data_IF_312234281680
#
_entry.id   IF_312234281680
#
_cell.length_a   1.000
_cell.length_b   1.000
_cell.length_c   1.000
_cell.angle_alpha   90.00
_cell.angle_beta   90.00
_cell.angle_gamma   90.00
#
_symmetry.space_group_name_H-M   'P 1'
#
loop_
_entity.id
_entity.type
_entity.pdbx_description
1 polymer ?
#
# COMPACT_ATOMS: atom_id res chain seq x y z
N UNK A 1 -1.82 -11.80 -6.33
CA UNK A 1 -2.74 -11.82 -7.35
C UNK A 1 -2.15 -11.24 -8.42
N UNK A 2 -1.49 -11.90 -9.21
CA UNK A 2 -1.75 -10.98 -10.18
C UNK A 2 -1.11 -12.74 -11.31
N UNK A 3 -1.88 -13.53 -11.15
CA UNK A 3 -1.54 -15.18 -12.17
C UNK A 3 -2.93 -15.73 -12.29
N UNK A 4 -4.13 -14.92 -11.26
CA UNK A 4 -5.19 -16.18 -11.46
C UNK A 4 -6.53 -15.66 -11.92
N UNK A 5 -6.62 -14.09 -12.09
CA UNK A 5 -7.90 -13.37 -12.70
C UNK A 5 -8.00 -13.39 -14.20
N UNK A 6 -9.10 -14.29 -14.42
CA UNK A 6 -8.81 -14.96 -15.94
C UNK A 6 -9.74 -13.89 -17.06
N UNK A 7 -10.24 -13.95 -17.99
CA UNK A 7 -10.56 -13.22 -19.11
C UNK A 7 -11.80 -12.62 -18.87
N UNK A 8 -12.48 -12.44 -18.00
CA UNK A 8 -13.39 -11.28 -17.48
C UNK A 8 -12.50 -10.40 -16.28
N UNK A 9 -11.33 -10.33 -15.78
CA UNK A 9 -10.76 -9.43 -15.16
C UNK A 9 -9.91 -8.88 -16.26
N UNK A 10 -9.72 -9.12 -17.43
CA UNK A 10 -8.86 -8.31 -18.23
C UNK A 10 -9.82 -7.89 -19.26
N UNK A 11 -11.53 -8.12 -19.50
CA UNK A 11 -12.30 -7.29 -20.17
C UNK A 11 -12.61 -6.38 -19.56
N UNK A 12 -12.48 -6.14 -17.79
CA UNK A 12 -13.03 -5.17 -17.20
C UNK A 12 -11.67 -4.08 -16.89
N UNK A 13 -10.42 -4.88 -16.82
CA UNK A 13 -9.35 -3.29 -17.22
C UNK A 13 -9.32 -2.83 -18.14
N UNK A 14 -9.89 -3.40 -19.59
CA UNK A 14 -10.13 -2.46 -21.12
C UNK A 14 -11.17 -1.82 -20.74
N UNK A 15 -12.64 -2.10 -19.92
CA UNK A 15 -13.44 -1.01 -20.28
C UNK A 15 -12.74 0.06 -19.53
N UNK A 16 -12.11 -0.51 -18.36
CA UNK A 16 -11.98 0.94 -17.33
C UNK A 16 -10.61 1.67 -17.99
N UNK A 17 -9.95 1.23 -18.59
CA UNK A 17 -9.17 1.76 -19.67
C UNK A 17 -9.66 3.13 -20.98
N UNK A 18 -10.86 2.21 -21.48
CA UNK A 18 -11.00 3.08 -22.29
C UNK A 18 -12.37 3.73 -21.61
N UNK A 19 -12.46 3.88 -20.58
CA UNK A 19 -13.36 5.30 -20.09
C UNK A 19 -12.09 6.16 -19.35
N UNK A 20 -10.71 5.53 -19.04
CA UNK A 20 -9.95 6.39 -18.79
C UNK A 20 -9.20 7.23 -19.56
N UNK A 21 -8.92 6.49 -21.27
CA UNK A 21 -7.89 6.84 -22.03
C UNK A 21 -8.80 7.74 -23.23
N UNK A 22 -10.15 7.14 -23.17
CA UNK A 22 -10.44 7.23 -24.50
C UNK A 22 -11.94 8.64 -24.26
N UNK A 23 -12.86 8.49 -23.24
CA UNK A 23 -13.69 9.24 -22.68
C UNK A 23 -13.85 10.66 -22.57
N UNK A 24 -12.75 10.96 -22.10
CA UNK A 24 -12.17 12.46 -22.07
C UNK A 24 -13.24 12.80 -21.08
N UNK A 25 -14.16 12.65 -20.23
CA UNK A 25 -15.04 12.62 -18.93
C UNK A 25 -13.91 12.63 -17.57
N UNK A 26 -13.53 11.50 -17.29
CA UNK A 26 -12.10 11.45 -16.59
C UNK A 26 -10.78 13.00 -16.67
N UNK A 27 -10.80 13.62 -17.97
CA UNK A 27 -9.70 14.53 -18.07
C UNK A 27 -10.52 15.71 -17.40
N UNK A 28 -9.51 16.56 -17.53
CA UNK A 28 -7.76 16.65 -17.02
C UNK A 28 -7.64 15.60 -15.75
N UNK A 29 -8.06 14.56 -14.52
CA UNK A 29 -8.07 14.02 -13.86
C UNK A 29 -6.48 13.13 -13.70
N UNK A 30 -6.20 13.02 -12.47
CA UNK A 30 -5.18 11.82 -12.01
C UNK A 30 -5.55 10.57 -11.82
N UNK A 31 -5.13 9.96 -12.49
CA UNK A 31 -4.96 8.18 -12.08
C UNK A 31 -3.69 7.68 -11.60
N UNK A 32 -4.05 7.98 -9.99
CA UNK A 32 -3.05 7.48 -9.12
C UNK A 32 -4.03 6.11 -8.91
N UNK A 33 -2.38 5.02 -8.68
CA UNK A 33 -2.35 3.46 -8.77
C UNK A 33 -1.60 3.23 -7.36
N UNK A 34 -2.52 2.76 -6.73
CA UNK A 34 -1.56 2.34 -4.69
C UNK A 34 -1.62 1.08 -4.75
N UNK A 35 -0.86 0.72 -4.58
CA UNK A 35 -0.39 -0.78 -4.56
C UNK A 35 0.42 -0.79 -3.60
N UNK A 36 0.23 -2.43 -2.99
CA UNK A 36 1.61 -2.74 -1.92
C UNK A 36 3.11 -3.35 -2.62
N UNK A 37 2.81 -3.50 -3.97
CA UNK A 37 4.06 -3.81 -4.53
C UNK A 37 5.14 -2.57 -4.89
N UNK A 38 6.57 -3.26 -4.67
CA UNK A 38 7.38 -2.17 -4.98
C UNK A 38 7.94 -2.26 -6.60
N UNK A 39 8.11 -1.34 -7.26
CA UNK A 39 8.83 -1.03 -8.90
C UNK A 39 8.68 -2.29 -9.97
N UNK A 40 10.11 -2.90 -9.51
CA UNK A 40 10.26 -3.84 -10.17
C UNK A 40 9.06 -5.20 -10.13
N UNK A 41 8.45 -5.55 -8.85
CA UNK A 41 7.27 -6.60 -9.25
C UNK A 41 6.18 -5.88 -9.38
N UNK A 42 6.00 -4.73 -9.90
CA UNK A 42 4.87 -4.06 -10.02
C UNK A 42 4.97 -3.95 -12.26
N UNK A 43 6.22 -3.51 -12.49
CA UNK A 43 6.65 -3.30 -13.84
C UNK A 43 6.69 -5.02 -14.31
N UNK A 44 7.00 -5.67 -13.66
CA UNK A 44 6.28 -6.91 -14.07
C UNK A 44 5.27 -7.66 -14.61
N UNK A 45 4.35 -7.49 -13.40
CA UNK A 45 3.02 -6.84 -13.61
C UNK A 45 2.30 -6.39 -14.53
N UNK A 46 2.54 -5.74 -14.89
CA UNK A 46 2.36 -4.49 -15.72
C UNK A 46 2.54 -5.70 -16.94
N UNK A 47 3.79 -5.59 -17.37
CA UNK A 47 4.21 -5.67 -18.49
C UNK A 47 3.64 -7.00 -19.32
N UNK A 48 2.95 -8.16 -18.38
CA UNK A 48 2.55 -9.11 -18.64
C UNK A 48 0.45 -8.74 -18.71
N UNK A 49 0.42 -7.22 -18.72
CA UNK A 49 -0.81 -7.03 -19.24
C UNK A 49 -1.19 -5.61 -19.41
N UNK A 50 -0.08 -5.16 -20.04
CA UNK A 50 -0.31 -3.66 -20.59
C UNK A 50 -1.39 -3.27 -21.50
N UNK A 51 -1.97 -4.02 -22.37
CA UNK A 51 -2.87 -4.42 -23.42
C UNK A 51 -3.76 -3.77 -22.52
N UNK A 52 -4.20 -4.37 -21.21
CA UNK A 52 -5.46 -4.30 -20.53
C UNK A 52 -5.41 -3.57 -19.52
N UNK A 53 -4.19 -3.08 -19.03
CA UNK A 53 -4.17 -2.06 -17.56
C UNK A 53 -4.44 -0.69 -18.33
N UNK A 54 -5.37 0.56 -17.53
CA UNK A 54 -5.23 1.60 -17.92
C UNK A 54 -3.71 2.05 -17.50
N UNK A 55 -3.37 3.29 -17.83
CA UNK A 55 -1.64 3.96 -17.83
C UNK A 55 -1.82 4.80 -16.59
N UNK A 56 -1.56 4.43 -14.95
CA UNK A 56 -1.61 5.89 -13.90
C UNK A 56 -0.51 6.71 -14.51
N UNK A 57 -1.00 8.54 -14.02
CA UNK A 57 0.12 9.21 -14.27
C UNK A 57 0.71 9.45 -13.02
N UNK A 58 0.15 8.49 -11.60
CA UNK A 58 1.00 8.34 -10.17
C UNK A 58 0.86 7.03 -9.98
N UNK A 59 2.03 6.54 -9.07
CA UNK A 59 1.98 5.23 -8.59
C UNK A 59 2.57 5.47 -6.80
N UNK A 60 1.64 4.79 -5.79
CA UNK A 60 1.83 5.00 -4.47
C UNK A 60 2.63 3.67 -4.48
N UNK A 61 3.72 3.10 -4.20
CA UNK A 61 4.02 1.79 -4.13
C UNK A 61 4.63 1.59 -2.95
N UNK A 62 4.59 0.37 -2.31
CA UNK A 62 5.16 -0.29 -1.37
C UNK A 62 4.27 0.29 0.08
N UNK A 63 2.92 -0.16 -0.11
CA UNK A 63 2.29 0.86 0.97
C UNK A 63 2.78 2.36 1.14
N UNK A 64 2.77 3.02 0.07
CA UNK A 64 3.13 4.48 0.13
C UNK A 64 4.31 5.03 1.05
N UNK A 65 5.70 3.68 0.52
CA UNK A 65 6.88 4.29 1.20
C UNK A 65 7.37 4.57 -0.33
N UNK A 66 6.68 4.90 -1.06
CA UNK A 66 7.46 5.37 -2.63
C UNK A 66 6.48 5.68 -3.40
N UNK A 67 6.77 6.90 -4.37
CA UNK A 67 5.95 7.84 -5.04
C UNK A 67 6.63 7.43 -6.32
N UNK A 68 5.98 7.56 -7.44
CA UNK A 68 6.45 7.43 -8.66
C UNK A 68 5.53 8.17 -9.80
N UNK A 69 5.86 9.58 -10.83
CA UNK A 69 5.71 9.94 -11.57
C UNK A 69 5.65 9.29 -12.70
N UNK A 70 4.91 9.13 -13.81
CA UNK A 70 5.17 9.00 -15.10
C UNK A 70 5.78 10.29 -15.91
N UNK A 71 6.64 9.67 -16.58
CA UNK A 71 7.17 10.39 -17.12
C UNK A 71 6.84 10.38 -18.91
N UNK A 72 6.55 11.88 -19.25
CA UNK A 72 6.20 11.79 -20.88
C UNK A 72 7.42 11.62 -21.67
N UNK A 73 6.91 10.07 -22.63
CA UNK A 73 8.43 9.80 -23.51
C UNK A 73 9.15 11.15 -23.94
N UNK A 74 10.56 11.49 -23.63
CA UNK A 74 11.23 12.60 -24.42
C UNK A 74 10.98 12.10 -26.05
N UNK A 75 10.99 13.69 -26.40
CA UNK A 75 11.45 13.72 -27.84
C UNK A 75 12.76 12.86 -28.49
N UNK A 76 12.82 11.71 -28.93
CA UNK A 76 14.08 11.25 -29.23
C UNK A 76 14.97 12.56 -29.59
N UNK A 77 15.88 12.77 -28.73
CA UNK A 77 17.59 13.97 -29.09
C UNK A 77 17.95 12.91 -30.17
N UNK A 78 17.61 14.09 -31.47
CA UNK A 78 17.70 13.15 -32.70
C UNK A 78 18.40 12.19 -32.98
N UNK A 79 18.28 11.11 -33.31
CA UNK A 79 19.15 9.89 -34.35
C UNK A 79 20.45 9.77 -34.95
N UNK A 80 21.10 10.66 -33.85
CA UNK A 80 22.46 10.91 -34.37
C UNK A 80 23.57 10.02 -34.12
N UNK A 81 23.30 8.64 -33.36
CA UNK A 81 24.27 7.99 -32.81
C UNK A 81 23.99 6.36 -33.01
N UNK A 82 23.05 6.20 -33.92
CA UNK A 82 21.87 4.97 -34.00
C UNK A 82 23.34 3.57 -34.71
N UNK A 83 24.41 3.50 -34.92
CA UNK A 83 25.65 2.61 -35.34
C UNK A 83 26.34 2.46 -34.03
N UNK A 84 25.89 1.55 -32.85
CA UNK A 84 27.16 -0.13 -32.56
C UNK A 84 26.35 -0.56 -31.84
N UNK A 85 25.32 -0.79 -30.74
CA UNK A 85 25.07 -1.63 -29.95
C UNK A 85 23.33 -2.11 -29.72
N UNK A 86 22.95 -2.78 -30.73
CA UNK A 86 21.47 -3.66 -30.87
C UNK A 86 20.43 -3.30 -29.65
N UNK A 87 20.77 -3.15 -28.63
CA UNK A 87 19.68 -3.03 -27.75
C UNK A 87 18.43 -2.59 -28.09
N UNK A 88 17.46 -2.81 -28.24
CA UNK A 88 16.08 -2.40 -28.69
C UNK A 88 15.65 -1.92 -27.34
N UNK A 89 15.90 -0.43 -26.86
CA UNK A 89 15.04 0.07 -25.65
C UNK A 89 13.85 0.74 -26.36
N UNK A 90 13.18 -0.02 -26.52
CA UNK A 90 11.39 0.17 -27.02
C UNK A 90 11.17 1.59 -26.07
N UNK A 91 11.22 2.94 -26.20
CA UNK A 91 10.25 3.78 -25.71
C UNK A 91 9.17 3.38 -25.12
N UNK A 92 9.19 2.62 -23.70
CA UNK A 92 8.31 2.71 -22.58
C UNK A 92 8.41 3.98 -21.72
N UNK A 93 7.69 4.92 -21.78
CA UNK A 93 7.46 6.24 -20.86
C UNK A 93 7.90 5.85 -19.28
N UNK A 94 9.41 6.39 -19.25
CA UNK A 94 9.80 5.98 -17.20
C UNK A 94 9.19 6.23 -16.17
N UNK A 95 9.73 5.90 -14.98
CA UNK A 95 9.12 6.45 -13.91
C UNK A 95 10.24 7.09 -13.26
N UNK A 96 9.50 8.27 -12.51
CA UNK A 96 10.45 9.25 -11.88
C UNK A 96 10.10 9.44 -10.08
N UNK A 97 10.88 8.37 -9.62
CA UNK A 97 10.45 8.63 -8.30
C UNK A 97 10.34 10.00 -8.04
N UNK A 98 9.63 10.09 -6.95
CA UNK A 98 9.56 11.68 -5.79
C UNK A 98 10.85 12.15 -5.29
N UNK A 99 11.48 12.75 -5.04
CA UNK A 99 12.85 12.84 -4.37
C UNK A 99 12.55 13.41 -2.49
N UNK A 100 11.33 14.35 -2.72
CA UNK A 100 10.76 14.97 -1.90
C UNK A 100 9.99 14.31 -0.99
N UNK A 101 9.43 13.16 -1.05
CA UNK A 101 8.93 12.14 -0.79
C UNK A 101 9.57 10.87 -0.14
N UNK A 102 10.56 10.58 -0.97
CA UNK A 102 12.26 9.76 -0.33
C UNK A 102 12.75 10.57 0.96
N UNK A 103 13.38 11.70 0.84
CA UNK A 103 14.26 12.43 1.80
C UNK A 103 12.74 12.75 3.09
N UNK A 104 11.60 12.65 3.25
CA UNK A 104 10.78 13.14 3.84
C UNK A 104 10.90 11.23 4.94
N UNK A 105 10.31 10.13 4.14
CA UNK A 105 10.75 8.89 4.63
C UNK A 105 12.17 8.39 4.97
N UNK A 106 13.09 9.34 4.76
CA UNK A 106 14.95 9.19 5.08
C UNK A 106 15.20 9.72 6.43
N UNK A 107 14.02 10.97 6.75
CA UNK A 107 14.25 11.62 7.79
C UNK A 107 13.80 11.19 8.88
N UNK A 108 12.44 9.95 8.83
CA UNK A 108 11.89 8.95 9.68
C UNK A 108 12.27 7.59 10.17
N UNK A 109 13.24 7.39 9.40
CA UNK A 109 13.52 5.86 8.76
C UNK A 109 15.14 5.44 8.73
N UNK A 110 15.04 4.81 9.97
CA UNK A 110 17.10 4.72 9.82
C UNK A 110 16.93 2.87 9.40
N UNK A 111 17.12 2.69 8.15
CA UNK A 111 17.15 1.33 7.28
C UNK A 111 18.09 0.33 7.63
N UNK A 112 19.04 0.79 8.22
CA UNK A 112 20.03 0.16 9.02
C UNK A 112 19.63 -0.64 10.04
N UNK A 113 19.12 0.52 10.66
CA UNK A 113 18.86 0.13 12.27
C UNK A 113 17.46 -1.06 11.64
N UNK A 114 16.56 -0.83 11.23
CA UNK A 114 15.91 -1.63 10.83
C UNK A 114 16.13 -3.49 10.53
N UNK A 115 17.41 -2.77 9.31
CA UNK A 115 17.44 -3.98 8.86
C UNK A 115 18.40 -5.17 10.18
N UNK A 116 19.04 -4.27 10.71
CA UNK A 116 19.60 -5.28 11.94
C UNK A 116 18.88 -5.57 13.06
N UNK A 117 17.88 -5.40 13.34
CA UNK A 117 16.58 -5.20 14.03
C UNK A 117 16.26 -6.63 13.48
N UNK A 118 15.45 -6.76 11.99
CA UNK A 118 15.27 -7.90 11.15
C UNK A 118 15.56 -8.95 11.41
N UNK A 119 17.34 -8.90 11.44
CA UNK A 119 17.77 -9.74 10.88
C UNK A 119 18.51 -10.40 12.21
N UNK A 120 18.57 -9.76 13.78
CA UNK A 120 18.41 -10.33 14.80
C UNK A 120 16.96 -10.87 15.13
N UNK A 121 16.24 -10.65 14.81
CA UNK A 121 14.85 -12.17 14.65
C UNK A 121 14.95 -12.46 14.09
N UNK A 122 15.44 -12.59 12.98
CA UNK A 122 15.82 -13.97 12.08
C UNK A 122 16.68 -15.20 12.91
N UNK A 123 17.60 -14.63 13.10
CA UNK A 123 18.84 -15.69 13.78
C UNK A 123 17.72 -16.44 15.17
N UNK A 124 16.97 -15.33 15.93
CA UNK A 124 16.34 -16.51 16.97
C UNK A 124 15.59 -17.40 16.42
N UNK A 125 14.79 -17.10 15.13
CA UNK A 125 14.19 -18.47 14.60
C UNK A 125 15.03 -19.17 13.67
N UNK A 126 15.86 -19.65 14.21
CA UNK A 126 17.32 -20.08 13.94
C UNK A 126 17.00 -21.06 12.23
N UNK A 127 17.08 -19.66 11.40
CA UNK A 127 17.36 -19.85 9.58
C UNK A 127 16.14 -20.62 9.39
N UNK A 128 15.01 -20.40 9.89
CA UNK A 128 14.03 -20.96 9.21
C UNK A 128 13.62 -21.01 7.61
N UNK A 129 13.67 -22.03 6.69
CA UNK A 129 13.78 -22.29 5.54
C UNK A 129 13.30 -21.05 5.08
N UNK A 130 13.84 -19.95 4.22
CA UNK A 130 13.39 -19.06 3.17
C UNK A 130 12.95 -20.33 2.39
N UNK A 131 11.43 -20.36 2.20
CA UNK A 131 10.99 -20.89 0.86
C UNK A 131 10.72 -19.70 -0.36
N UNK A 132 11.69 -19.65 -1.24
CA UNK A 132 11.55 -19.21 -2.59
C UNK A 132 10.18 -19.06 -2.65
N UNK A 133 9.12 -18.47 -2.73
CA UNK A 133 8.07 -18.17 -3.19
C UNK A 133 8.07 -18.30 -4.84
N UNK A 134 8.41 -19.26 -5.16
CA UNK A 134 7.99 -19.60 -7.15
C UNK A 134 6.65 -19.61 -6.88
N UNK A 135 5.80 -18.66 -7.37
CA UNK A 135 4.48 -18.98 -8.24
C UNK A 135 4.81 -20.49 -8.77
N UNK A 136 4.25 -21.43 -8.00
CA UNK A 136 3.68 -22.96 -8.07
C UNK A 136 3.29 -22.66 -9.33
N UNK A 137 3.82 -22.85 -11.04
CA UNK A 137 2.87 -23.65 -11.83
C UNK A 137 1.75 -24.13 -11.79
N UNK A 138 0.71 -24.12 -12.07
CA UNK A 138 -0.32 -24.86 -12.06
C UNK A 138 0.33 -26.45 -12.49
N UNK A 139 0.14 -27.36 -11.45
CA UNK A 139 0.77 -28.80 -11.49
C UNK A 139 2.03 -29.23 -10.75
N UNK A 140 3.16 -28.07 -9.80
CA UNK A 140 3.92 -28.58 -9.25
C UNK A 140 3.53 -28.94 -7.89
N UNK A 141 3.89 -30.33 -7.51
CA UNK A 141 3.26 -30.69 -6.56
C UNK A 141 4.42 -29.94 -4.94
N UNK A 142 3.23 -29.64 -4.34
CA UNK A 142 3.70 -28.82 -3.09
C UNK A 142 4.77 -29.77 -2.09
N UNK A 143 5.82 -28.89 -1.48
CA UNK A 143 6.52 -29.56 -1.00
C UNK A 143 6.04 -30.02 0.57
N UNK A 144 5.38 -31.34 0.84
CA UNK A 144 5.29 -31.25 2.20
C UNK A 144 6.27 -31.15 3.28
N UNK A 145 5.68 -30.03 4.03
CA UNK A 145 6.39 -29.78 5.25
C UNK A 145 6.14 -31.09 6.13
N UNK A 146 7.17 -31.91 6.38
CA UNK A 146 7.14 -32.16 8.01
C UNK A 146 6.93 -32.04 8.94
N UNK A 147 6.80 -32.82 10.48
CA UNK A 147 5.95 -32.21 11.15
C UNK A 147 7.44 -31.82 12.08
N UNK A 148 7.21 -30.20 12.78
CA UNK A 148 8.66 -29.64 13.78
C UNK A 148 8.88 -28.40 13.63
N UNK A 149 8.23 -27.63 12.65
CA UNK A 149 8.07 -25.82 12.10
C UNK A 149 8.44 -25.05 13.23
N UNK A 150 8.90 -24.25 12.99
CA UNK A 150 8.03 -22.76 11.97
C UNK A 150 8.56 -21.83 11.26
N UNK A 151 8.25 -21.79 9.95
CA UNK A 151 8.84 -21.02 8.98
C UNK A 151 8.78 -19.49 9.08
N UNK A 152 9.57 -18.70 8.72
CA UNK A 152 9.51 -17.71 8.32
C UNK A 152 10.65 -17.13 7.22
N UNK A 153 9.69 -16.83 5.94
CA UNK A 153 10.80 -16.73 4.82
C UNK A 153 10.85 -14.92 4.68
N UNK A 154 12.49 -14.60 4.71
CA UNK A 154 13.25 -13.62 4.64
C UNK A 154 13.75 -13.24 2.91
N UNK A 155 13.32 -12.22 2.60
CA UNK A 155 14.26 -12.38 1.59
C UNK A 155 13.27 -13.01 -0.14
N UNK A 156 12.07 -12.08 -0.08
CA UNK A 156 12.48 -12.26 -1.38
C UNK A 156 13.21 -10.95 -1.69
N UNK A 157 14.27 -10.87 -2.37
CA UNK A 157 14.90 -9.56 -2.43
C UNK A 157 14.12 -8.62 -3.79
N UNK A 158 13.23 -9.63 -4.22
CA UNK A 158 12.14 -8.59 -4.69
C UNK A 158 10.99 -7.46 -4.45
N UNK A 159 10.97 -7.73 -3.03
CA UNK A 159 10.13 -6.77 -1.97
C UNK A 159 10.86 -5.75 -0.68
N UNK A 160 11.73 -6.23 -0.89
CA UNK A 160 12.58 -4.77 -0.08
C UNK A 160 12.40 -3.76 -1.26
N UNK A 161 12.58 -2.43 -0.58
CA UNK A 161 13.17 -1.46 -0.49
C UNK A 161 13.94 -0.36 0.32
N UNK A 162 14.22 0.64 -0.13
CA UNK A 162 15.38 1.17 0.99
C UNK A 162 14.35 1.71 2.45
N UNK A 163 13.15 1.64 2.18
CA UNK A 163 11.96 2.09 3.21
C UNK A 163 11.24 0.87 3.48
N UNK A 164 11.18 -0.34 3.31
CA UNK A 164 10.55 -1.22 3.86
C UNK A 164 11.15 -2.75 3.17
N UNK A 165 10.81 -3.43 4.59
CA UNK A 165 11.46 -4.79 4.79
C UNK A 165 9.49 -5.54 5.00
N UNK A 166 10.19 -6.82 4.35
CA UNK A 166 8.72 -7.68 4.32
C UNK A 166 9.25 -8.91 4.89
N UNK A 167 8.48 -9.31 6.13
CA UNK A 167 8.77 -11.15 6.37
C UNK A 167 7.47 -11.80 5.57
N UNK A 168 7.76 -13.13 5.25
CA UNK A 168 6.41 -13.87 5.45
C UNK A 168 5.85 -15.20 6.82
N UNK A 169 5.47 -14.96 7.49
CA UNK A 169 5.19 -15.52 8.49
C UNK A 169 4.35 -16.57 8.61
N UNK A 170 4.21 -17.98 9.35
CA UNK A 170 2.96 -18.40 9.28
C UNK A 170 2.42 -18.37 10.16
N UNK A 171 1.03 -18.46 10.54
CA UNK A 171 0.14 -17.87 11.38
C UNK A 171 0.26 -18.43 12.84
N UNK A 172 0.45 -19.09 13.23
CA UNK A 172 1.45 -19.68 14.46
C UNK A 172 2.66 -18.82 15.08
N UNK A 173 3.64 -17.96 13.94
CA UNK A 173 4.54 -17.32 14.79
C UNK A 173 4.46 -15.80 14.45
N UNK A 174 3.13 -15.72 14.06
CA UNK A 174 2.58 -14.04 13.88
C UNK A 174 2.84 -13.29 15.00
N UNK A 175 2.40 -13.45 15.93
CA UNK A 175 2.60 -12.88 17.38
C UNK A 175 3.59 -12.37 18.02
N UNK A 176 4.76 -14.05 18.16
CA UNK A 176 5.79 -13.97 18.68
C UNK A 176 7.02 -13.04 17.94
N UNK A 177 6.79 -13.23 16.62
CA UNK A 177 7.69 -12.56 15.81
C UNK A 177 7.30 -11.09 15.32
N UNK A 178 6.15 -10.48 15.77
CA UNK A 178 5.56 -8.99 15.63
C UNK A 178 6.70 -8.63 17.34
N UNK A 179 6.33 -9.68 18.56
CA UNK A 179 6.79 -8.86 19.69
C UNK A 179 8.03 -8.45 19.70
N UNK A 180 8.77 -9.86 18.97
CA UNK A 180 10.26 -9.56 18.65
C UNK A 180 10.76 -8.65 18.31
N UNK A 181 10.19 -8.46 17.20
CA UNK A 181 10.72 -7.93 16.43
C UNK A 181 10.71 -6.43 16.53
N UNK A 182 9.00 -6.31 17.73
CA UNK A 182 9.38 -5.03 18.39
C UNK A 182 10.13 -4.30 19.08
N UNK A 183 10.45 -5.32 20.30
CA UNK A 183 11.72 -5.08 20.88
C UNK A 183 12.64 -5.02 20.32
N UNK A 184 13.04 -5.63 19.40
CA UNK A 184 14.67 -5.13 18.63
C UNK A 184 14.38 -4.07 18.11
N UNK A 185 13.64 -3.71 17.69
CA UNK A 185 13.67 -2.20 17.64
C UNK A 185 13.55 -0.94 18.35
N UNK A 186 12.99 -1.63 19.45
CA UNK A 186 13.26 -0.54 20.24
C UNK A 186 14.84 -0.21 20.98
N UNK A 187 15.15 -1.96 20.87
CA UNK A 187 16.08 -2.18 21.67
C UNK A 187 17.58 -0.90 20.78
N UNK A 188 16.83 -0.99 19.20
CA UNK A 188 17.95 -0.81 18.14
C UNK A 188 17.99 1.33 18.36
N UNK A 189 16.95 1.54 18.82
CA UNK A 189 16.74 2.72 18.56
C UNK A 189 17.34 3.85 20.01
N UNK A 190 17.14 2.79 20.92
CA UNK A 190 17.74 3.31 22.38
C UNK A 190 19.17 3.22 22.43
N UNK A 191 20.01 2.91 21.62
CA UNK A 191 21.28 2.45 21.06
C UNK A 191 21.46 3.93 20.33
N UNK A 192 20.47 4.23 19.29
CA UNK A 192 21.02 5.68 18.44
C UNK A 192 20.94 6.65 19.55
N UNK A 193 19.60 6.76 20.54
CA UNK A 193 19.11 7.80 21.04
C UNK A 193 20.53 8.59 22.36
N UNK A 194 21.58 7.78 22.28
CA UNK A 194 22.38 7.68 23.60
C UNK A 194 22.86 9.20 22.85
N UNK A 195 22.67 10.01 21.88
CA UNK A 195 22.39 11.56 21.75
C UNK A 195 21.24 12.25 22.57
N UNK A 196 21.30 13.76 23.31
CA UNK A 196 20.96 14.29 24.34
C UNK A 196 19.69 14.83 23.36
N UNK A 197 18.46 14.39 23.11
CA UNK A 197 17.72 15.15 23.04
C UNK A 197 16.44 14.91 23.08
N UNK A 198 15.25 15.70 23.97
CA UNK A 198 14.33 15.85 24.93
C UNK A 198 13.18 14.57 24.43
N UNK A 199 12.72 13.60 25.38
CA UNK A 199 11.48 12.40 24.98
C UNK A 199 10.49 13.23 24.80
N UNK A 200 9.62 12.43 24.24
CA UNK A 200 8.32 12.64 23.99
C UNK A 200 7.58 11.16 24.12
N UNK A 201 7.12 10.66 25.68
CA UNK A 201 6.76 9.28 25.65
C UNK A 201 5.44 8.89 25.35
N UNK A 202 4.95 7.47 24.20
CA UNK A 202 4.06 7.38 24.14
C UNK A 202 3.57 6.11 24.60
N UNK A 203 2.22 6.25 25.50
CA UNK A 203 2.08 4.90 25.79
C UNK A 203 1.06 4.02 25.03
N UNK A 204 1.51 2.64 24.83
CA UNK A 204 0.86 1.83 24.28
C UNK A 204 -0.44 1.15 24.67
N UNK A 205 -1.95 0.53 24.38
CA UNK A 205 -3.20 0.07 24.65
C UNK A 205 -3.10 -0.84 23.36
N UNK A 206 -3.41 -1.81 23.98
CA UNK A 206 -3.59 -2.96 23.05
C UNK A 206 -5.00 -3.38 22.48
N UNK A 207 -5.13 -3.04 21.29
CA UNK A 207 -6.75 -3.78 20.70
C UNK A 207 -6.42 -4.22 19.19
N UNK A 208 -7.17 -5.38 18.97
CA UNK A 208 -7.13 -6.20 17.54
C UNK A 208 -6.65 -5.32 16.75
N UNK A 209 -5.97 -5.67 15.64
CA UNK A 209 -5.17 -5.69 14.15
C UNK A 209 -5.15 -4.14 14.07
N UNK A 210 -4.98 -3.51 14.52
CA UNK A 210 -4.06 -2.32 13.78
C UNK A 210 -2.79 -2.13 13.81
N UNK A 211 -2.35 -1.28 13.14
CA UNK A 211 -0.50 -1.32 13.06
C UNK A 211 0.00 -1.04 14.08
N UNK A 212 1.11 -1.99 14.66
CA UNK A 212 2.02 -1.49 15.49
C UNK A 212 3.03 -0.36 15.51
N UNK A 213 3.21 1.18 15.90
CA UNK A 213 3.92 1.96 15.66
C UNK A 213 5.17 1.71 16.68
N UNK A 214 6.32 1.63 17.14
CA UNK A 214 7.82 1.82 17.50
C UNK A 214 8.86 2.22 17.10
N UNK A 215 9.68 3.02 18.07
CA UNK A 215 10.62 2.99 17.36
C UNK A 215 10.86 3.82 15.91
N UNK A 216 10.09 4.77 15.36
CA UNK A 216 9.62 5.49 13.89
C UNK A 216 9.06 4.75 13.17
N UNK A 217 8.86 3.59 13.54
CA UNK A 217 8.56 2.67 12.18
C UNK A 217 7.32 2.19 12.57
N UNK A 218 6.36 1.91 11.67
CA UNK A 218 5.04 0.61 11.54
C UNK A 218 5.18 -0.72 11.13
N UNK A 219 4.73 -1.50 11.78
CA UNK A 219 4.65 -2.85 11.42
C UNK A 219 3.33 -3.16 10.60
N UNK A 220 3.17 -3.41 9.71
CA UNK A 220 1.87 -4.07 9.12
C UNK A 220 1.61 -5.44 8.66
N UNK A 221 0.73 -6.03 9.31
CA UNK A 221 1.11 -7.76 9.35
C UNK A 221 -0.26 -7.82 8.83
N UNK A 222 -0.69 -8.75 7.68
CA UNK A 222 -1.78 -9.40 6.48
C UNK A 222 -1.48 -10.52 6.11
N UNK A 223 -2.91 -11.34 6.33
CA UNK A 223 -3.13 -12.68 6.26
C UNK A 223 -2.54 -13.24 4.14
N UNK A 224 -2.11 -13.70 4.44
CA UNK A 224 -1.85 -14.73 2.62
C UNK A 224 -2.31 -15.84 3.00
N UNK A 225 -2.01 -16.30 1.47
CA UNK A 225 -2.54 -17.95 1.05
C UNK A 225 -3.99 -17.83 1.29
N UNK A 226 -4.81 -19.07 0.62
CA UNK A 226 -6.27 -18.91 0.34
C UNK A 226 -6.93 -19.34 2.03
N UNK A 227 -5.99 -19.61 2.79
CA UNK A 227 -6.48 -19.94 4.27
C UNK A 227 -6.17 -19.20 5.32
N UNK A 228 -5.33 -18.09 5.09
CA UNK A 228 -4.86 -17.15 5.76
C UNK A 228 -3.64 -18.19 6.76
N UNK A 229 -3.09 -18.71 6.25
CA UNK A 229 -2.16 -19.90 7.07
C UNK A 229 -1.05 -19.27 6.89
N UNK A 230 -0.23 -18.32 6.25
CA UNK A 230 0.40 -17.07 6.19
C UNK A 230 0.24 -15.55 6.39
N UNK A 231 1.00 -14.84 6.83
CA UNK A 231 1.30 -13.49 6.89
C UNK A 231 2.21 -12.53 6.51
N UNK A 232 2.18 -11.27 5.93
CA UNK A 232 2.96 -10.86 5.35
C UNK A 232 3.37 -9.64 6.21
N UNK A 233 4.33 -9.81 7.18
CA UNK A 233 4.65 -8.80 8.25
C UNK A 233 5.67 -7.53 7.41
N UNK A 234 5.06 -6.46 7.01
CA UNK A 234 5.63 -5.17 6.32
C UNK A 234 5.58 -4.02 7.86
N UNK A 235 7.27 -4.10 7.75
CA UNK A 235 7.95 -2.77 8.27
C UNK A 235 8.36 -1.88 7.86
N UNK A 236 7.50 -0.49 7.60
CA UNK A 236 7.93 0.74 7.36
C UNK A 236 7.89 1.91 8.24
N UNK A 237 8.29 2.64 7.47
CA UNK A 237 7.98 4.05 8.41
C UNK A 237 7.08 4.20 8.91
N UNK A 238 6.63 5.18 9.79
CA UNK A 238 5.75 5.62 10.77
C UNK A 238 4.71 6.73 9.64
N UNK A 239 5.51 7.58 9.30
CA UNK A 239 4.91 8.30 8.71
C UNK A 239 4.49 7.79 6.53
N UNK A 240 4.43 6.48 6.88
CA UNK A 240 4.73 6.06 5.32
C UNK A 240 3.12 5.47 5.77
N UNK A 241 2.63 5.65 4.61
CA UNK A 241 0.89 5.41 4.31
C UNK A 241 0.64 5.77 2.96
N UNK A 242 -0.68 5.04 2.44
CA UNK A 242 -1.42 4.74 1.21
C UNK A 242 -2.04 6.55 1.73
N UNK A 243 -2.56 6.95 2.66
CA UNK A 243 -3.17 7.70 2.73
C UNK A 243 -2.25 9.05 2.58
N UNK A 244 -1.37 8.74 3.69
CA UNK A 244 0.10 9.92 3.88
C UNK A 244 0.41 10.62 2.15
N UNK A 245 0.74 9.20 1.78
CA UNK A 245 1.12 9.60 0.51
C UNK A 245 0.26 9.97 -0.84
N UNK A 246 -0.61 9.91 -0.37
CA UNK A 246 -1.91 10.24 -1.60
C UNK A 246 -2.59 11.65 -0.83
N UNK A 247 -2.17 12.37 0.66
CA UNK A 247 -1.86 13.65 0.46
C UNK A 247 -0.64 14.61 0.14
N UNK A 248 0.15 13.73 0.08
CA UNK A 248 1.50 14.24 -0.87
C UNK A 248 0.93 14.62 -2.21
N UNK A 249 0.66 13.84 -2.72
CA UNK A 249 0.48 14.31 -4.23
C UNK A 249 -0.93 15.29 -4.62
N UNK A 250 -1.69 15.13 -3.71
CA UNK A 250 -2.49 16.01 -3.45
C UNK A 250 -2.41 17.49 -3.44
N UNK A 251 -1.40 17.75 -2.45
CA UNK A 251 -0.86 18.76 -2.20
C UNK A 251 -0.29 19.44 -3.45
N UNK A 252 1.14 18.37 -4.06
CA UNK A 252 1.93 19.07 -4.93
C UNK A 252 1.12 18.98 -6.09
N UNK A 253 -0.18 18.62 -6.67
CA UNK A 253 -1.36 19.34 -7.62
C UNK A 253 -2.16 19.68 -7.53
N UNK A 254 -2.09 20.33 -5.90
CA UNK A 254 -3.42 21.42 -5.43
C UNK A 254 -4.71 20.75 -5.88
N UNK A 255 -4.63 19.35 -5.86
CA UNK A 255 -6.20 18.91 -5.56
C UNK A 255 -6.57 18.81 -4.50
N UNK A 256 -8.21 19.25 -4.12
CA UNK A 256 -9.02 19.33 -2.74
C UNK A 256 -9.27 17.71 -2.33
N UNK A 257 -9.36 17.08 -1.35
CA UNK A 257 -9.65 15.97 -1.24
C UNK A 257 -10.91 15.52 -1.44
N UNK A 258 -11.64 16.73 -1.46
CA UNK A 258 -13.24 16.38 -2.08
C UNK A 258 -13.25 15.74 -3.20
N UNK A 259 -12.35 16.15 -4.45
CA UNK A 259 -12.40 16.11 -5.65
C UNK A 259 -11.59 14.64 -5.69
N UNK A 260 -11.54 13.69 -4.82
CA UNK A 260 -10.94 12.35 -4.78
C UNK A 260 -11.62 11.23 -4.71
N UNK A 261 -11.89 10.09 -5.84
CA UNK A 261 -12.77 9.14 -5.39
C UNK A 261 -11.44 7.81 -5.10
N UNK A 262 -11.48 7.32 -4.54
CA UNK A 262 -10.62 6.12 -3.73
C UNK A 262 -11.48 4.90 -3.90
N UNK A 263 -10.53 3.70 -4.88
CA UNK A 263 -11.25 2.64 -4.30
C UNK A 263 -10.31 1.26 -4.37
N UNK A 264 -11.10 0.28 -3.16
CA UNK A 264 -10.05 -0.66 -2.17
C UNK A 264 -11.21 -1.87 -2.63
N UNK A 265 -10.77 -2.86 -2.11
CA UNK A 265 -10.80 -4.29 -1.56
C UNK A 265 -10.48 -4.99 -0.65
N UNK A 266 -9.45 -4.03 0.56
CA UNK A 266 -9.28 -4.54 1.13
C UNK A 266 -8.53 -4.13 2.45
N UNK A 267 -8.63 -4.27 3.60
CA UNK A 267 -8.08 -3.18 5.23
C UNK A 267 -7.19 -2.45 4.78
N UNK A 268 -6.28 -2.95 3.80
CA UNK A 268 -4.84 -1.78 3.33
C UNK A 268 -5.34 -0.74 2.68
N UNK A 269 -6.62 -0.75 2.49
CA UNK A 269 -7.55 0.68 1.51
C UNK A 269 -8.06 1.26 2.54
N UNK A 270 -8.35 1.26 3.56
CA UNK A 270 -8.86 1.70 4.71
C UNK A 270 -8.67 3.07 4.93
N UNK A 271 -7.20 3.89 5.41
CA UNK A 271 -7.15 4.79 5.20
C UNK A 271 -7.00 5.58 3.89
N UNK A 272 -6.76 5.33 2.48
CA UNK A 272 -6.83 5.67 1.14
C UNK A 272 -8.20 6.04 0.89
N UNK A 273 -9.64 5.33 1.93
CA UNK A 273 -10.66 5.63 1.00
C UNK A 273 -11.29 6.21 2.13
N UNK A 274 -10.46 6.08 3.42
CA UNK A 274 -10.82 7.20 4.54
C UNK A 274 -10.45 9.07 4.12
N UNK A 275 -9.13 8.81 3.42
CA UNK A 275 -8.71 10.25 3.23
C UNK A 275 -9.27 11.00 1.86
N UNK A 276 -10.46 10.03 0.63
CA UNK A 276 -10.76 10.71 -0.10
C UNK A 276 -11.96 11.22 -0.04
N UNK A 277 -12.70 12.11 -1.05
CA UNK A 277 -13.88 12.75 -0.60
C UNK A 277 -15.10 11.96 -1.34
N UNK A 278 -15.14 10.70 -1.49
CA UNK A 278 -15.62 9.50 -2.42
C UNK A 278 -14.69 8.60 -2.07
N UNK A 279 -15.43 7.15 -2.11
CA UNK A 279 -14.91 6.02 -2.01
C UNK A 279 -15.82 4.59 -2.21
N UNK A 280 -14.63 3.33 -2.88
CA UNK A 280 -15.56 3.00 -3.59
C UNK A 280 -15.02 1.29 -3.16
N UNK A 281 -15.84 0.73 -2.12
CA UNK A 281 -15.31 -0.73 -1.68
C UNK A 281 -15.62 -1.55 -3.10
N UNK A 282 -14.64 -2.38 -3.53
CA UNK A 282 -14.65 -3.17 -4.79
C UNK A 282 -14.36 -4.46 -4.46
N UNK A 283 -15.68 -4.70 -3.41
CA UNK A 283 -15.61 -6.73 -3.10
C UNK A 283 -17.38 -6.45 -2.37
N UNK A 284 -17.93 -7.51 -2.87
CA UNK A 284 -19.15 -8.08 -2.45
C UNK A 284 -19.59 -8.43 -0.54
N UNK A 285 -17.91 -8.84 -0.19
CA UNK A 285 -17.99 -9.32 1.84
C UNK A 285 -16.81 -7.93 1.69
N UNK A 286 -16.98 -7.22 2.25
CA UNK A 286 -16.32 -5.98 2.86
C UNK A 286 -15.38 -6.71 4.25
N UNK A 287 -14.27 -6.70 4.70
CA UNK A 287 -13.22 -7.17 5.63
C UNK A 287 -13.92 -6.30 6.77
N UNK A 288 -13.56 -6.35 7.78
CA UNK A 288 -14.14 -5.46 9.19
C UNK A 288 -13.80 -4.26 9.15
N UNK A 289 -12.76 -3.75 8.74
CA UNK A 289 -12.39 -2.62 8.68
C UNK A 289 -12.84 -1.36 7.72
N UNK A 290 -13.30 -2.23 6.55
CA UNK A 290 -13.89 -1.71 5.40
C UNK A 290 -14.95 -1.28 6.13
N UNK A 291 -16.01 -2.36 6.08
CA UNK A 291 -17.23 -2.48 7.07
C UNK A 291 -17.32 -1.11 8.01
N UNK A 292 -16.78 -1.19 8.57
CA UNK A 292 -16.54 0.00 9.54
C UNK A 292 -16.40 1.40 9.22
N UNK A 293 -16.05 1.54 8.18
CA UNK A 293 -16.07 2.56 6.93
C UNK A 293 -17.54 2.76 6.86
N UNK A 294 -18.00 1.97 6.12
CA UNK A 294 -19.08 2.56 5.52
C UNK A 294 -20.30 2.85 6.74
N UNK A 295 -20.21 1.83 7.48
CA UNK A 295 -21.36 2.03 8.44
C UNK A 295 -20.42 3.68 9.30
N UNK A 296 -19.55 3.94 9.03
CA UNK A 296 -19.31 5.16 9.99
C UNK A 296 -19.52 6.47 9.03
N UNK A 297 -19.34 6.57 7.73
CA UNK A 297 -20.38 7.15 6.97
C UNK A 297 -21.13 7.63 6.35
N UNK A 298 -21.90 6.01 6.23
CA UNK A 298 -24.25 6.16 6.33
C UNK A 298 -24.21 6.72 7.05
N UNK A 299 -23.76 6.80 8.94
CA UNK A 299 -24.56 7.24 9.54
C UNK A 299 -23.95 8.94 9.59
N UNK A 300 -23.08 9.04 9.01
CA UNK A 300 -22.65 10.49 8.93
C UNK A 300 -23.16 11.51 8.03
N UNK A 301 -23.62 10.86 7.27
CA UNK A 301 -24.89 11.29 6.10
C UNK A 301 -26.42 11.32 6.51
N UNK A 302 -26.67 10.30 7.57
CA UNK A 302 -27.98 10.18 8.09
C UNK A 302 -27.81 11.52 9.42
N UNK A 303 -26.70 12.42 9.42
CA UNK A 303 -26.27 13.69 10.56
C UNK A 303 -26.56 12.72 11.75
N UNK A 304 -26.17 11.93 12.10
CA UNK A 304 -26.09 11.15 13.56
C UNK A 304 -24.14 11.29 13.48
N UNK A 305 -24.00 11.12 14.36
CA UNK A 305 -22.32 11.19 14.64
C UNK A 305 -21.99 10.19 15.34
N UNK A 306 -21.60 9.06 14.42
CA UNK A 306 -20.80 8.75 15.74
C UNK A 306 -19.25 8.20 16.13
N UNK A 307 -18.72 9.29 15.72
CA UNK A 307 -17.61 9.38 15.85
C UNK A 307 -16.87 10.24 17.03
N UNK A 308 -17.65 11.58 17.60
CA UNK A 308 -17.28 12.05 18.56
C UNK A 308 -16.23 11.67 19.63
N UNK A 309 -16.73 10.36 19.89
CA UNK A 309 -15.69 9.56 21.18
C UNK A 309 -14.29 9.07 19.92
N UNK A 310 -14.53 9.03 18.91
CA UNK A 310 -13.05 8.12 18.39
C UNK A 310 -12.07 9.03 17.15
N UNK A 311 -12.29 9.82 17.15
CA UNK A 311 -11.58 10.49 16.45
C UNK A 311 -10.37 11.32 17.01
N UNK A 312 -10.75 11.53 18.70
CA UNK A 312 -9.72 11.88 19.04
C UNK A 312 -8.64 10.54 19.64
N UNK A 313 -8.75 9.76 19.33
CA UNK A 313 -8.10 8.33 19.65
C UNK A 313 -6.88 8.18 18.94
N UNK A 314 -7.43 8.01 17.58
CA UNK A 314 -6.56 7.57 16.26
C UNK A 314 -5.80 9.08 15.81
N UNK A 315 -6.29 9.83 16.13
CA UNK A 315 -5.17 11.50 16.35
C UNK A 315 -4.15 11.58 16.97
N UNK A 316 -4.16 10.95 18.09
CA UNK A 316 -3.51 10.87 19.48
C UNK A 316 -2.16 9.77 19.02
N UNK A 317 -2.37 8.57 18.36
CA UNK A 317 -1.12 8.05 17.76
C UNK A 317 -0.50 8.43 16.62
N UNK A 318 -0.80 9.32 15.78
CA UNK A 318 -0.08 9.91 15.02
C UNK A 318 0.42 10.98 15.23
N UNK A 319 1.43 11.57 15.12
CA UNK A 319 2.21 12.72 15.50
C UNK A 319 1.08 14.33 14.83
N UNK A 320 0.77 14.61 15.75
CA UNK A 320 -0.32 16.29 15.73
C UNK A 320 0.18 16.79 14.13
N UNK A 321 -0.20 16.28 13.02
CA UNK A 321 0.33 17.66 12.26
C UNK A 321 -1.43 18.04 11.21
N UNK A 322 -2.12 17.12 12.21
CA UNK A 322 -3.73 17.28 11.54
C UNK A 322 -4.89 17.99 12.04
N UNK A 323 -4.89 18.75 12.63
CA UNK A 323 -5.50 19.70 13.53
C UNK A 323 -5.51 21.39 12.58
N UNK A 324 -6.53 21.06 11.29
CA UNK A 324 -6.71 21.92 10.20
C UNK A 324 -7.53 21.96 9.42
N UNK A 325 -8.76 22.60 9.46
CA UNK A 325 -9.10 22.54 8.15
C UNK A 325 -10.55 22.07 8.21
N UNK A 326 -11.70 22.39 9.00
CA UNK A 326 -13.42 21.94 8.88
C UNK A 326 -13.84 22.85 7.98
N UNK A 327 -13.60 22.73 6.65
CA UNK A 327 -13.91 23.50 5.59
C UNK A 327 -15.39 21.95 5.20
N UNK A 328 -16.63 22.86 4.69
CA UNK A 328 -18.06 22.41 5.09
C UNK A 328 -17.96 20.99 4.36
N UNK A 329 -18.57 20.00 5.07
CA UNK A 329 -18.45 18.81 5.57
C UNK A 329 -19.63 18.60 4.35
N UNK A 330 -19.42 18.59 3.42
CA UNK A 330 -20.09 17.80 2.11
C UNK A 330 -20.21 16.48 2.15
N UNK A 331 -21.17 15.87 2.09
CA UNK A 331 -20.99 14.13 2.22
C UNK A 331 -20.22 13.50 1.65
N UNK A 332 -19.82 12.83 2.04
CA UNK A 332 -18.67 12.03 2.04
C UNK A 332 -18.82 10.62 1.14
N UNK A 333 -19.23 10.45 0.11
CA UNK A 333 -20.37 9.15 -0.59
C UNK A 333 -19.58 8.16 -0.43
N UNK A 334 -19.62 7.25 0.49
CA UNK A 334 -19.23 5.44 0.28
C UNK A 334 -20.39 4.59 -0.13
N UNK A 335 -19.57 4.10 -1.44
CA UNK A 335 -20.56 2.54 -2.34
C UNK A 335 -19.95 1.42 -2.04
N UNK A 336 -20.61 0.50 -1.76
CA UNK A 336 -20.53 -0.80 -1.69
C UNK A 336 -20.87 -1.47 -3.16
N UNK A 337 -19.48 -1.93 -3.97
CA UNK A 337 -20.10 -2.73 -5.61
C UNK A 337 -20.46 -3.72 -5.25
N UNK A 338 -20.75 -4.56 -5.86
CA UNK A 338 -21.22 -6.24 -5.95
C UNK A 338 -20.49 -7.11 -6.72
N UNK A 339 -19.56 -5.89 -7.48
CA UNK A 339 -18.35 -6.79 -7.85
C UNK A 339 -16.91 -7.02 -7.52
N UNK A 340 -15.82 -7.66 -8.14
CA UNK A 340 -14.80 -7.32 -7.42
C UNK A 340 -13.42 -6.34 -9.01
N UNK A 341 -12.75 -5.52 -8.23
CA UNK A 341 -12.00 -4.80 -9.10
C UNK A 341 -12.09 -4.16 -9.48
N UNK A 342 -11.93 -3.86 -11.24
CA UNK A 342 -11.70 -2.93 -12.14
C UNK A 342 -13.82 -2.75 -12.59
N UNK A 343 -14.35 -3.90 -12.84
CA UNK A 343 -15.48 -3.98 -12.54
C UNK A 343 -16.36 -3.50 -11.31
N UNK A 344 -15.60 -3.52 -10.51
CA UNK A 344 -16.34 -2.89 -9.08
C UNK A 344 -16.09 -1.49 -8.47
N UNK A 345 -14.92 -1.18 -9.80
CA UNK A 345 -14.29 0.71 -9.27
C UNK A 345 -15.95 0.84 -10.65
N UNK A 346 -15.69 0.37 -11.90
CA UNK A 346 -16.74 0.76 -13.06
C UNK A 346 -18.26 1.34 -12.55
N UNK A 347 -18.75 0.06 -11.95
CA UNK A 347 -19.67 0.00 -11.20
C UNK A 347 -20.03 1.31 -10.07
N UNK A 348 -18.75 0.95 -9.12
CA UNK A 348 -18.78 2.27 -8.20
C UNK A 348 -19.25 3.90 -8.69
N UNK A 349 -18.55 4.22 -9.86
CA UNK A 349 -18.40 5.23 -10.50
C UNK A 349 -19.65 5.59 -11.20
N UNK A 350 -20.03 4.93 -11.40
CA UNK A 350 -21.58 4.92 -11.99
C UNK A 350 -22.51 5.20 -10.97
N UNK A 351 -22.50 4.39 -9.71
CA UNK A 351 -23.18 4.89 -8.37
C UNK A 351 -22.99 6.36 -7.69
N UNK A 352 -21.96 6.49 -8.40
CA UNK A 352 -21.55 7.61 -7.79
C UNK A 352 -21.84 8.91 -8.88
N UNK A 353 -22.31 8.82 -9.93
CA UNK A 353 -23.28 9.49 -10.81
C UNK A 353 -21.53 10.31 -11.53
N UNK A 354 -20.58 9.46 -11.99
CA UNK A 354 -19.22 10.37 -12.21
C UNK A 354 -19.54 9.98 -13.46
N UNK A 355 -19.99 8.65 -14.35
CA UNK A 355 -20.13 7.94 -15.18
C UNK A 355 -21.12 7.76 -16.13
#
# INVERSE_FOLDING_TARGET
MAGLRGREWDSSCRALRQLWEASGAVRPGLLVLATSRLMPSLQQAWWAKQDALPQPDVLLLGLGTAIAYRVPPQPEAGEADADAHGGRSRGSGGWRLDAEWAALMDASYDADAVRRAVDSVLQMYGHVRIAPQRAAAPGSAALELPAGRPAVSYGLAKQQSRHKVSLLVHRSLRERVVTDLTDALRATTAAHSTRPDGGTRQHGCGGHGGPVVVAGVRLVTMPRGPRGEWFSVDVIPAAAGKAAALCHVLRRFRIPPAAVVAAGDTDRDAELLAAAGAAVITTPRPPPTLRRLLEARAAAAEGLDPWASAASSAASGIGGYWAGGAGGVGERPVVQSSSFGPAGVLEGLQRLGLV
#
